data_IF_131848503065
#
_entry.id   IF_131848503065
#
_cell.length_a   1.000
_cell.length_b   1.000
_cell.length_c   1.000
_cell.angle_alpha   90.00
_cell.angle_beta   90.00
_cell.angle_gamma   90.00
#
_symmetry.space_group_name_H-M   'P 1'
#
loop_
_entity.id
_entity.type
_entity.pdbx_description
1 polymer ?
#
# COMPACT_ATOMS: atom_id res chain seq x y z
N UNK A 1 -32.86 -3.66 -14.59
CA UNK A 1 -33.03 -1.82 -13.77
C UNK A 1 -31.74 -2.41 -12.52
N UNK A 2 -30.80 -2.18 -12.86
CA UNK A 2 -29.68 -2.16 -11.62
C UNK A 2 -29.98 -1.58 -10.52
N UNK A 3 -30.12 -2.13 -9.82
CA UNK A 3 -30.02 -1.49 -8.23
C UNK A 3 -28.64 -0.37 -8.07
N UNK A 4 -29.02 0.79 -7.88
CA UNK A 4 -27.46 1.88 -7.69
C UNK A 4 -27.28 1.59 -6.26
N UNK A 5 -26.69 0.78 -6.14
CA UNK A 5 -25.72 -0.21 -4.75
C UNK A 5 -24.97 1.59 -4.62
N UNK A 6 -25.89 2.03 -3.74
CA UNK A 6 -24.90 3.42 -2.95
C UNK A 6 -24.40 2.69 -2.10
N UNK A 7 -23.38 2.70 -1.75
CA UNK A 7 -22.61 2.65 -0.53
C UNK A 7 -22.34 3.84 0.31
N UNK A 8 -22.35 3.44 1.68
CA UNK A 8 -22.29 5.12 2.52
C UNK A 8 -21.11 5.56 2.92
N UNK A 9 -21.24 7.02 3.14
CA UNK A 9 -19.46 7.45 3.25
C UNK A 9 -19.32 6.71 4.71
N UNK A 10 -18.15 6.76 4.79
CA UNK A 10 -17.45 6.63 6.24
C UNK A 10 -17.10 7.80 6.64
N UNK A 11 -18.32 8.54 6.86
CA UNK A 11 -17.81 9.92 7.88
C UNK A 11 -16.32 9.81 9.49
N UNK A 12 -15.60 10.53 8.91
CA UNK A 12 -14.57 10.31 10.22
C UNK A 12 -13.40 9.72 9.73
N UNK A 13 -13.43 9.01 8.52
CA UNK A 13 -12.38 7.94 8.13
C UNK A 13 -11.96 8.18 6.69
N UNK A 14 -10.52 8.57 6.47
CA UNK A 14 -10.04 9.37 5.12
C UNK A 14 -9.88 11.04 5.67
N UNK A 15 -9.34 11.19 4.22
CA UNK A 15 -8.68 12.62 4.33
C UNK A 15 -8.02 13.11 3.21
N UNK A 16 -7.23 14.30 3.32
CA UNK A 16 -6.19 14.91 2.02
C UNK A 16 -5.15 14.63 3.48
N UNK A 17 -3.72 14.33 2.36
CA UNK A 17 -2.40 14.38 2.87
C UNK A 17 -1.29 14.42 1.97
N UNK A 18 -1.11 15.24 2.30
CA UNK A 18 0.86 15.47 1.49
C UNK A 18 1.59 13.68 1.73
N UNK A 19 2.56 13.65 0.75
CA UNK A 19 3.01 11.78 0.83
C UNK A 19 4.39 12.75 -0.34
N UNK A 20 5.06 11.39 -0.18
CA UNK A 20 5.84 11.02 -1.63
C UNK A 20 5.44 9.67 -2.22
N UNK A 21 5.47 9.90 -3.74
CA UNK A 21 5.14 8.51 -4.56
C UNK A 21 6.84 8.10 -4.61
N UNK A 22 6.29 6.28 -4.81
CA UNK A 22 7.92 5.39 -5.44
C UNK A 22 8.03 6.08 -6.61
N UNK A 23 8.21 7.48 -7.23
CA UNK A 23 8.52 7.95 -8.21
C UNK A 23 9.28 9.26 -7.56
N UNK A 24 9.52 9.44 -6.52
CA UNK A 24 10.32 10.68 -5.61
C UNK A 24 9.29 11.84 -5.71
N UNK A 25 8.32 11.63 -6.41
CA UNK A 25 7.48 13.19 -6.42
C UNK A 25 6.28 13.44 -5.17
N UNK A 26 6.39 14.62 -4.93
CA UNK A 26 5.60 14.78 -3.93
C UNK A 26 4.00 14.46 -4.57
N UNK A 27 3.46 14.08 -3.89
CA UNK A 27 1.85 13.89 -4.07
C UNK A 27 0.70 14.67 -2.92
N UNK A 28 -0.48 14.75 -3.10
CA UNK A 28 -1.98 14.62 -2.36
C UNK A 28 -2.27 13.75 -3.07
N UNK A 29 -3.06 13.33 -1.57
CA UNK A 29 -4.41 12.61 -1.77
C UNK A 29 -5.28 13.04 -2.67
N UNK A 30 -5.71 14.62 -2.63
CA UNK A 30 -6.50 15.22 -3.78
C UNK A 30 -6.16 14.54 -5.20
N UNK A 31 -4.92 14.85 -5.74
CA UNK A 31 -4.46 14.60 -7.13
C UNK A 31 -4.88 13.39 -7.59
N UNK A 32 -6.00 11.93 -6.90
CA UNK A 32 -6.40 10.84 -7.45
C UNK A 32 -7.65 11.12 -7.39
N UNK A 33 -8.38 12.80 -7.31
CA UNK A 33 -9.50 13.03 -7.49
C UNK A 33 -10.26 12.49 -8.55
N UNK A 34 -11.70 12.21 -8.90
CA UNK A 34 -11.77 11.80 -10.62
C UNK A 34 -11.56 10.25 -11.17
N UNK A 35 -10.81 9.55 -9.87
CA UNK A 35 -10.54 8.32 -10.08
C UNK A 35 -10.86 7.66 -8.77
N UNK A 36 -11.73 5.99 -8.91
CA UNK A 36 -11.47 5.34 -7.71
C UNK A 36 -10.65 4.63 -7.24
N UNK A 37 -10.64 4.72 -5.98
CA UNK A 37 -8.82 4.49 -5.30
C UNK A 37 -9.20 3.19 -4.68
N UNK A 38 -8.44 2.40 -4.86
CA UNK A 38 -8.26 0.93 -3.70
C UNK A 38 -7.19 1.32 -3.19
N UNK A 39 -6.92 1.68 -1.69
CA UNK A 39 -5.75 2.61 -0.94
C UNK A 39 -5.73 1.14 0.05
N UNK A 40 -4.60 0.43 0.44
CA UNK A 40 -4.22 -0.55 1.48
C UNK A 40 -2.84 -0.43 2.01
N UNK A 41 -2.48 -0.56 3.04
CA UNK A 41 -1.13 -0.05 3.74
C UNK A 41 -0.46 -1.60 4.28
N UNK A 42 0.85 -1.43 4.52
CA UNK A 42 1.85 -2.33 4.66
C UNK A 42 3.53 -2.19 4.52
N UNK A 43 4.05 -3.21 4.34
CA UNK A 43 5.30 -2.80 4.40
C UNK A 43 6.34 -3.53 3.37
N UNK A 44 7.29 -3.39 2.64
CA UNK A 44 8.04 -4.52 1.74
C UNK A 44 8.51 -5.74 2.57
N UNK A 45 9.46 -5.35 3.75
CA UNK A 45 9.24 -6.60 4.35
C UNK A 45 8.86 -7.22 5.15
N UNK A 46 7.08 -7.05 5.07
CA UNK A 46 6.26 -7.71 5.90
C UNK A 46 6.12 -9.67 5.40
N UNK A 47 6.57 -10.54 6.21
CA UNK A 47 7.00 -11.96 6.09
C UNK A 47 6.14 -12.59 5.06
N UNK A 48 4.73 -12.01 4.95
CA UNK A 48 3.36 -12.85 4.29
C UNK A 48 2.46 -11.97 3.91
N UNK A 49 1.95 -11.58 4.70
CA UNK A 49 0.50 -10.98 4.16
C UNK A 49 0.16 -9.80 3.00
N UNK A 50 1.36 -9.02 2.82
CA UNK A 50 1.75 -7.49 2.05
C UNK A 50 1.58 -7.83 0.57
N UNK A 51 2.63 -8.74 0.25
CA UNK A 51 3.16 -10.18 -1.22
C UNK A 51 1.62 -10.32 -1.67
N UNK A 52 0.77 -11.32 -0.81
CA UNK A 52 -0.10 -11.50 -0.67
C UNK A 52 -1.62 -10.70 -1.43
N UNK A 53 -1.66 -9.60 -0.64
CA UNK A 53 -2.54 -8.76 -0.91
C UNK A 53 -2.55 -7.85 -2.52
N UNK A 54 -1.23 -8.03 -2.63
CA UNK A 54 -0.83 -6.81 -3.65
C UNK A 54 -0.91 -8.00 -5.06
N UNK A 55 -0.46 -9.27 -4.98
CA UNK A 55 -0.95 -10.47 -6.27
C UNK A 55 -2.53 -10.59 -5.99
N UNK A 56 -3.26 -10.40 -5.09
CA UNK A 56 -4.90 -10.26 -5.04
C UNK A 56 -5.32 -9.39 -5.81
N UNK A 57 -4.87 -8.34 -5.37
CA UNK A 57 -5.19 -7.03 -5.72
C UNK A 57 -5.05 -6.72 -8.04
N UNK A 58 -3.68 -7.48 -8.11
CA UNK A 58 -3.82 -7.73 -9.24
C UNK A 58 -4.87 -8.55 -10.30
N UNK A 59 -4.81 -9.21 -9.60
CA UNK A 59 -5.75 -10.05 -10.19
C UNK A 59 -7.12 -9.58 -10.56
N UNK A 60 -7.87 -8.95 -9.78
CA UNK A 60 -8.81 -8.28 -9.50
C UNK A 60 -8.80 -7.15 -10.29
N UNK A 61 -7.17 -6.67 -10.19
CA UNK A 61 -7.70 -5.02 -11.67
C UNK A 61 -7.75 -5.63 -13.04
N UNK A 62 -6.59 -6.95 -12.90
CA UNK A 62 -6.34 -7.19 -14.16
C UNK A 62 -7.94 -7.81 -15.13
N UNK A 63 -8.85 -8.10 -13.97
CA UNK A 63 -10.08 -8.89 -14.15
C UNK A 63 -11.12 -7.46 -14.59
N UNK A 64 -10.78 -6.28 -14.18
CA UNK A 64 -11.11 -5.14 -15.15
C UNK A 64 -11.87 -4.61 -16.14
N UNK A 65 -12.71 -3.97 -16.65
CA UNK A 65 -12.55 -3.84 -18.34
C UNK A 65 -11.81 -2.43 -18.24
N UNK A 66 -11.07 -1.82 -19.61
CA UNK A 66 -9.89 -1.43 -19.62
C UNK A 66 -10.47 -0.12 -19.19
N UNK A 67 -12.28 0.60 -20.05
CA UNK A 67 -12.76 1.56 -19.21
C UNK A 67 -12.53 1.97 -17.63
N UNK A 68 -12.85 1.10 -16.93
CA UNK A 68 -12.87 0.81 -15.40
C UNK A 68 -11.48 0.80 -15.17
N UNK A 69 -10.83 0.43 -15.82
CA UNK A 69 -9.06 0.41 -15.29
C UNK A 69 -8.02 1.24 -14.91
N UNK A 70 -8.65 2.01 -16.32
CA UNK A 70 -8.37 3.35 -16.42
C UNK A 70 -8.74 4.63 -15.85
N UNK A 71 -9.42 4.48 -14.77
CA UNK A 71 -10.02 5.17 -13.75
C UNK A 71 -9.95 4.50 -12.01
N UNK A 72 -9.30 3.25 -12.06
CA UNK A 72 -8.55 2.94 -10.66
C UNK A 72 -7.37 3.22 -10.23
N UNK A 73 -7.44 2.97 -9.43
CA UNK A 73 -5.95 3.68 -8.91
C UNK A 73 -6.01 2.44 -7.59
N UNK A 74 -4.66 1.98 -7.42
CA UNK A 74 -4.20 0.98 -6.65
C UNK A 74 -3.51 1.55 -5.69
N UNK A 75 -3.38 2.20 -4.37
CA UNK A 75 -2.39 2.69 -3.90
C UNK A 75 -1.91 1.86 -2.67
N UNK A 76 -0.37 1.90 -2.50
CA UNK A 76 -0.29 1.63 -0.98
C UNK A 76 0.55 2.34 0.13
N UNK A 77 0.13 2.56 0.78
CA UNK A 77 0.83 3.27 1.78
C UNK A 77 1.78 2.30 2.83
N UNK A 78 3.00 3.14 2.39
CA UNK A 78 3.95 2.09 3.74
C UNK A 78 3.76 2.80 5.05
N UNK A 79 4.01 1.82 5.78
CA UNK A 79 4.27 1.87 7.53
C UNK A 79 5.78 2.15 8.31
N UNK A 80 6.41 1.51 7.01
CA UNK A 80 8.14 1.67 7.69
C UNK A 80 8.55 2.53 6.37
N UNK A 81 8.40 3.84 6.60
CA UNK A 81 9.10 4.44 5.33
C UNK A 81 10.49 4.86 5.89
N UNK A 82 11.30 4.17 6.96
CA UNK A 82 12.70 4.05 6.94
C UNK A 82 13.50 3.10 6.24
N UNK A 83 12.63 1.98 5.95
CA UNK A 83 13.43 0.82 5.14
C UNK A 83 12.91 1.19 3.31
N UNK A 84 11.10 1.42 3.50
CA UNK A 84 10.52 1.44 2.23
C UNK A 84 10.71 2.68 1.64
N UNK A 85 11.74 3.13 1.07
CA UNK A 85 12.45 4.16 0.29
C UNK A 85 11.63 4.30 -0.73
N UNK A 86 11.00 5.14 -1.48
CA UNK A 86 10.96 5.41 -2.77
C UNK A 86 10.90 4.92 -3.98
N UNK A 87 12.59 4.48 -4.18
CA UNK A 87 13.33 3.23 -5.04
C UNK A 87 12.90 2.33 -4.80
N UNK A 88 12.45 1.92 -3.60
CA UNK A 88 12.56 0.48 -2.73
C UNK A 88 11.22 0.47 -3.30
N UNK A 89 10.06 0.78 -2.96
CA UNK A 89 9.11 0.61 -3.18
C UNK A 89 8.61 0.83 -4.55
N UNK A 90 9.23 1.06 -5.73
CA UNK A 90 8.97 1.34 -6.69
C UNK A 90 9.39 -0.07 -7.20
N UNK A 91 10.72 -0.72 -6.94
CA UNK A 91 10.79 -1.98 -7.32
C UNK A 91 9.91 -2.76 -6.90
N UNK A 92 9.49 -3.31 -5.56
CA UNK A 92 8.71 -3.99 -5.06
C UNK A 92 6.96 -3.81 -6.05
N UNK A 93 6.32 -2.64 -5.59
CA UNK A 93 5.06 -2.12 -6.74
C UNK A 93 5.58 -3.13 -8.13
N UNK A 94 6.82 -3.18 -8.66
CA UNK A 94 6.34 -3.07 -9.89
C UNK A 94 6.65 -4.80 -10.35
N UNK A 95 6.98 -5.35 -9.44
CA UNK A 95 6.97 -7.10 -9.20
C UNK A 95 5.68 -7.61 -9.66
N UNK A 96 4.31 -6.81 -8.85
CA UNK A 96 2.64 -6.62 -8.73
C UNK A 96 2.55 -6.24 -10.47
N UNK A 97 2.22 -4.42 -10.56
CA UNK A 97 1.64 -3.94 -11.79
C UNK A 97 2.60 -2.71 -11.34
N UNK A 98 2.84 -2.21 -12.79
CA UNK A 98 3.52 -1.51 -12.92
C UNK A 98 2.24 0.28 -12.72
N UNK A 99 1.46 -0.04 -13.26
CA UNK A 99 -0.13 0.70 -13.09
C UNK A 99 -0.26 1.37 -11.35
N UNK A 100 0.56 0.43 -9.86
CA UNK A 100 -0.14 0.61 -8.80
C UNK A 100 1.08 1.84 -8.54
N UNK A 101 0.76 2.05 -6.99
CA UNK A 101 1.67 3.57 -6.83
C UNK A 101 1.88 3.29 -5.44
N UNK A 102 3.13 3.07 -5.06
CA UNK A 102 3.37 3.09 -3.73
C UNK A 102 3.82 4.28 -2.96
N UNK A 103 3.04 4.65 -2.17
CA UNK A 103 2.95 6.32 -1.44
C UNK A 103 4.08 5.55 0.09
N UNK A 104 5.00 6.61 0.03
CA UNK A 104 5.91 6.77 1.17
C UNK A 104 5.93 8.06 2.04
N UNK A 105 6.88 8.39 3.14
CA UNK A 105 7.46 10.12 3.51
C UNK A 105 7.79 10.29 4.62
N UNK A 106 8.01 11.13 5.25
CA UNK A 106 8.39 11.21 6.37
C UNK A 106 7.88 10.09 7.59
N UNK A 107 8.04 9.78 8.71
CA UNK A 107 7.45 9.21 9.47
C UNK A 107 6.20 9.72 9.87
N UNK A 108 6.07 10.70 9.92
CA UNK A 108 4.97 12.12 10.54
C UNK A 108 3.95 11.81 8.85
N UNK A 109 4.40 12.21 8.05
CA UNK A 109 3.44 11.81 7.00
C UNK A 109 2.78 10.63 7.07
N UNK A 110 3.60 9.78 7.21
CA UNK A 110 2.75 8.02 7.45
C UNK A 110 1.63 8.10 8.52
N UNK A 111 2.59 8.69 10.34
CA UNK A 111 1.26 8.86 11.23
C UNK A 111 0.22 9.27 10.83
N UNK A 112 0.27 10.74 9.94
CA UNK A 112 -0.44 11.41 9.93
C UNK A 112 -1.74 10.96 9.01
N UNK A 113 -1.12 10.17 7.86
CA UNK A 113 -2.07 9.33 6.92
C UNK A 113 -2.78 7.91 7.97
N UNK A 114 -2.19 7.24 8.75
CA UNK A 114 -2.74 6.73 9.43
C UNK A 114 -3.91 7.28 10.71
N UNK A 115 -3.66 7.77 11.46
CA UNK A 115 -4.68 8.70 12.01
C UNK A 115 -5.97 9.10 11.42
N UNK A 116 -5.74 9.54 9.64
CA UNK A 116 -6.98 9.72 8.52
C UNK A 116 -7.41 8.94 8.55
N UNK A 117 -7.01 7.52 8.22
CA UNK A 117 -7.52 6.69 8.36
C UNK A 117 -8.33 5.73 8.50
N UNK A 118 -7.74 6.00 10.64
CA UNK A 118 -8.13 5.23 11.37
C UNK A 118 -7.01 3.51 11.42
N UNK A 119 -5.97 3.60 10.49
CA UNK A 119 -5.09 2.26 10.44
C UNK A 119 -4.43 2.17 11.85
N UNK A 120 -4.37 1.03 12.44
CA UNK A 120 -3.43 0.77 13.80
C UNK A 120 -2.67 0.02 12.94
N UNK A 121 -1.17 -0.09 13.58
CA UNK A 121 -0.51 -0.64 13.60
C UNK A 121 0.83 -0.44 15.01
N UNK A 122 1.63 -1.75 14.98
CA UNK A 122 2.13 -1.23 15.83
C UNK A 122 3.68 -2.06 15.73
N UNK A 123 4.45 -1.55 15.83
CA UNK A 123 6.50 -2.41 16.06
C UNK A 123 6.43 -3.03 16.54
N UNK A 124 6.48 -4.03 16.40
CA UNK A 124 6.75 -5.43 17.77
C UNK A 124 8.01 -6.29 17.39
N UNK A 125 9.05 -5.47 16.73
CA UNK A 125 10.68 -5.65 16.57
C UNK A 125 11.57 -4.78 16.33
N UNK A 126 12.56 -4.11 16.27
CA UNK A 126 13.53 -3.48 15.72
C UNK A 126 14.62 -4.07 15.82
N UNK A 127 15.55 -3.36 14.75
CA UNK A 127 16.87 -3.62 14.33
C UNK A 127 17.15 -5.20 13.95
N UNK A 128 16.41 -5.47 13.22
CA UNK A 128 16.24 -7.07 12.70
C UNK A 128 16.78 -7.15 11.78
N UNK A 129 18.27 -7.76 11.76
CA UNK A 129 19.24 -8.22 10.52
C UNK A 129 18.44 -8.63 9.61
N UNK A 130 18.27 -8.18 8.16
CA UNK A 130 18.10 -8.48 7.03
C UNK A 130 18.57 -9.39 6.29
N UNK A 131 18.68 -11.06 5.67
CA UNK A 131 19.32 -12.02 5.11
C UNK A 131 18.68 -12.14 4.03
N UNK A 132 19.01 -11.60 2.61
CA UNK A 132 18.52 -11.46 1.49
C UNK A 132 19.48 -13.47 1.22
N UNK A 133 18.40 -14.30 0.86
CA UNK A 133 18.18 -15.60 0.44
C UNK A 133 18.29 -15.75 -0.64
N UNK A 134 18.83 -16.14 -2.08
CA UNK A 134 18.44 -16.05 -3.23
C UNK A 134 18.51 -17.82 -3.64
N UNK A 135 16.92 -18.07 -3.56
CA UNK A 135 16.53 -19.78 -3.34
C UNK A 135 17.12 -20.55 -5.07
N UNK A 136 17.12 -19.26 -6.21
CA UNK A 136 17.53 -20.27 -7.56
C UNK A 136 18.56 -20.57 -7.86
N UNK A 137 19.79 -20.21 -6.87
CA UNK A 137 20.87 -20.99 -7.25
C UNK A 137 21.82 -22.02 -5.85
N UNK A 138 22.10 -23.03 -6.54
CA UNK A 138 22.75 -23.73 -5.54
C UNK A 138 24.14 -22.87 -4.90
N UNK A 139 24.37 -21.84 -5.26
CA UNK A 139 25.63 -20.96 -4.87
C UNK A 139 25.25 -20.24 -3.71
N UNK A 140 25.47 -20.34 -2.82
CA UNK A 140 25.00 -19.37 -1.36
C UNK A 140 25.96 -18.36 -1.80
N UNK A 141 25.68 -16.85 -2.49
CA UNK A 141 26.20 -15.66 -2.43
C UNK A 141 25.74 -15.37 -1.53
N UNK A 142 25.79 -14.78 0.10
CA UNK A 142 25.47 -14.22 1.05
C UNK A 142 25.92 -12.96 0.27
N UNK A 143 24.96 -11.75 -0.02
CA UNK A 143 25.09 -10.33 -0.27
C UNK A 143 25.21 -9.49 0.81
N UNK A 144 25.96 -9.99 1.91
CA UNK A 144 26.22 -9.19 2.93
C UNK A 144 25.96 -7.68 2.64
N UNK A 145 24.68 -7.35 2.45
CA UNK A 145 24.21 -5.81 3.06
C UNK A 145 24.08 -5.65 4.63
N UNK A 146 24.57 -5.06 5.34
CA UNK A 146 24.22 -4.81 6.60
C UNK A 146 22.80 -3.80 6.53
N UNK A 147 21.64 -4.50 6.41
CA UNK A 147 20.75 -4.05 6.30
C UNK A 147 19.43 -4.69 7.48
N UNK A 148 19.24 -3.33 8.07
CA UNK A 148 18.50 -3.86 9.22
C UNK A 148 16.48 -3.31 8.89
N UNK A 149 15.81 -3.94 9.57
CA UNK A 149 14.07 -3.88 9.93
C UNK A 149 13.98 -3.84 10.94
N UNK A 150 12.55 -3.16 10.76
CA UNK A 150 11.49 -3.05 11.91
C UNK A 150 10.57 -4.26 11.20
N UNK A 151 9.64 -4.60 12.48
CA UNK A 151 8.45 -5.73 12.14
C UNK A 151 7.49 -4.90 12.69
N UNK A 152 6.22 -4.89 12.30
CA UNK A 152 5.07 -4.04 12.55
C UNK A 152 3.52 -5.55 12.43
N UNK A 153 3.06 -5.57 14.05
CA UNK A 153 1.94 -6.07 13.70
C UNK A 153 0.72 -5.26 12.89
N UNK A 154 0.45 -5.67 11.83
CA UNK A 154 -0.92 -4.53 11.61
C UNK A 154 -2.02 -5.37 10.59
N UNK A 155 -3.40 -5.09 10.57
CA UNK A 155 -4.70 -5.65 10.11
C UNK A 155 -4.17 -5.37 8.27
N UNK A 156 -4.81 -6.08 7.64
CA UNK A 156 -5.06 -5.73 6.24
C UNK A 156 -6.40 -4.99 6.37
N UNK A 157 -6.71 -3.72 6.30
CA UNK A 157 -7.82 -3.14 5.80
C UNK A 157 -7.75 -2.75 4.23
N UNK A 158 -8.71 -2.50 3.48
CA UNK A 158 -8.50 -2.18 2.19
C UNK A 158 -9.59 -1.22 2.02
N UNK A 159 -9.20 0.08 1.56
CA UNK A 159 -10.20 1.24 1.77
C UNK A 159 -10.72 1.21 -0.05
N UNK A 160 -11.67 1.08 -0.34
CA UNK A 160 -12.67 1.24 -1.44
C UNK A 160 -13.05 2.84 -1.20
N UNK A 161 -12.36 3.85 -2.26
CA UNK A 161 -12.63 5.41 -2.10
C UNK A 161 -13.37 5.82 -2.98
N UNK A 162 -13.96 6.61 -3.71
CA UNK A 162 -15.04 6.95 -4.75
C UNK A 162 -14.13 8.27 -5.57
N UNK A 163 -14.91 8.52 -6.85
CA UNK A 163 -14.24 9.69 -7.30
C UNK A 163 -14.11 10.72 -6.42
N UNK A 164 -14.80 11.33 -5.37
CA UNK A 164 -14.95 12.66 -4.63
C UNK A 164 -13.91 12.57 -3.81
N UNK A 165 -13.39 11.39 -3.18
CA UNK A 165 -12.13 11.51 -2.19
C UNK A 165 -13.22 10.69 -0.86
N UNK A 166 -14.28 10.01 -0.91
CA UNK A 166 -15.10 9.61 0.52
C UNK A 166 -14.91 7.95 0.35
N UNK A 167 -14.35 8.26 2.04
CA UNK A 167 -14.14 6.50 1.98
C UNK A 167 -15.51 5.48 1.52
N UNK A 168 -15.74 4.51 0.82
CA UNK A 168 -16.93 3.91 0.75
C UNK A 168 -17.49 2.79 1.61
N UNK A 169 -15.81 2.08 1.65
CA UNK A 169 -16.01 0.73 1.69
C UNK A 169 -14.81 0.59 2.72
N UNK A 170 -14.83 -0.71 4.14
CA UNK A 170 -13.36 -0.85 4.41
C UNK A 170 -13.90 -2.52 3.95
N UNK A 171 -12.47 -3.08 3.03
CA UNK A 171 -12.60 -4.87 3.22
C UNK A 171 -11.71 -5.16 4.17
N UNK A 172 -11.86 -6.08 5.54
CA UNK A 172 -11.19 -6.87 6.18
C UNK A 172 -10.47 -7.91 5.46
N UNK A 173 -9.07 -8.21 5.12
CA UNK A 173 -8.46 -9.26 4.74
C UNK A 173 -8.45 -10.45 6.19
N UNK A 174 -9.60 -10.76 6.61
CA UNK A 174 -9.23 -12.60 7.52
C UNK A 174 -8.70 -13.37 7.19
N UNK A 175 -7.36 -13.16 7.83
CA UNK A 175 -6.09 -14.41 7.30
C UNK A 175 -6.27 -15.22 8.58
#
# INVERSE_FOLDING_TARGET
MSAEINLPVLSGVGGNFNAVDSNNKAVQFSDYKGNVVVMGYGYTNCPDICPFTLGYLKKVYEGLPAYVRKKTKILFVSIDPEYDTPQHLKEFMAHFNKDFIGITGSRENVDQIAELFQMKYTKIAEDIPVEFVDYCSVVKKSNTRNATTNVYNHGIVLYLIDTEGDVRSLGYGHY
#
